data_IF_772040373962
#
_entry.id   IF_772040373962
#
_cell.length_a   1.000
_cell.length_b   1.000
_cell.length_c   1.000
_cell.angle_alpha   90.00
_cell.angle_beta   90.00
_cell.angle_gamma   90.00
#
_symmetry.space_group_name_H-M   'P 1'
#
loop_
_entity.id
_entity.type
_entity.pdbx_description
1 polymer ?
#
# COMPACT_ATOMS: atom_id res chain seq x y z
N UNK A 1 -46.55 -6.46 -7.87
CA UNK A 1 -45.39 -7.18 -7.24
C UNK A 1 -44.58 -7.52 -8.60
N UNK A 2 -44.95 -8.18 -9.48
CA UNK A 2 -43.58 -8.08 -10.95
C UNK A 2 -43.14 -7.43 -10.96
N UNK A 3 -43.86 -6.32 -11.56
CA UNK A 3 -43.20 -5.00 -12.86
C UNK A 3 -41.70 -4.37 -11.06
N UNK A 4 -42.19 -4.41 -10.56
CA UNK A 4 -41.50 -4.05 -8.83
C UNK A 4 -39.80 -5.04 -9.05
N UNK A 5 -40.16 -6.28 -9.05
CA UNK A 5 -38.83 -7.87 -9.37
C UNK A 5 -38.37 -7.35 -10.52
N UNK A 6 -38.94 -7.01 -11.82
CA UNK A 6 -38.64 -6.71 -13.17
C UNK A 6 -37.21 -6.08 -13.37
N UNK A 7 -37.89 -4.83 -12.52
CA UNK A 7 -36.81 -3.49 -12.73
C UNK A 7 -35.97 -3.59 -11.26
N UNK A 8 -35.83 -4.48 -10.40
CA UNK A 8 -34.76 -4.50 -9.83
C UNK A 8 -34.13 -5.00 -9.89
N UNK A 9 -34.50 -6.01 -11.00
CA UNK A 9 -32.88 -7.29 -11.27
C UNK A 9 -32.63 -6.63 -12.40
N UNK A 10 -33.26 -5.66 -13.25
CA UNK A 10 -32.35 -5.05 -14.15
C UNK A 10 -31.43 -3.80 -13.60
N UNK A 11 -32.02 -3.46 -12.39
CA UNK A 11 -31.06 -2.39 -11.57
C UNK A 11 -29.64 -3.59 -11.03
N UNK A 12 -30.21 -4.33 -10.70
CA UNK A 12 -29.14 -5.50 -9.66
C UNK A 12 -28.12 -5.54 -10.77
N UNK A 13 -28.33 -5.68 -12.37
CA UNK A 13 -27.25 -6.27 -13.57
C UNK A 13 -26.55 -5.24 -13.80
N UNK A 14 -27.18 -3.75 -13.75
CA UNK A 14 -26.58 -2.53 -14.42
C UNK A 14 -25.65 -2.18 -13.10
N UNK A 15 -26.20 -1.80 -11.92
CA UNK A 15 -25.28 -1.75 -10.87
C UNK A 15 -23.76 -2.92 -10.62
N UNK A 16 -23.83 -4.43 -10.89
CA UNK A 16 -22.58 -5.15 -10.77
C UNK A 16 -21.64 -4.18 -12.35
N UNK A 17 -21.90 -4.15 -13.44
CA UNK A 17 -21.39 -3.50 -14.02
C UNK A 17 -20.91 -2.36 -13.67
N UNK A 18 -21.28 -1.30 -13.39
CA UNK A 18 -20.70 -0.03 -12.66
C UNK A 18 -19.90 -0.08 -12.03
N UNK A 19 -20.42 -1.33 -10.70
CA UNK A 19 -19.07 -1.21 -9.63
C UNK A 19 -18.05 -1.31 -9.86
N UNK A 20 -17.76 -2.28 -10.68
CA UNK A 20 -16.26 -2.64 -10.96
C UNK A 20 -15.33 -1.36 -11.72
N UNK A 21 -15.99 -0.50 -12.19
CA UNK A 21 -15.55 0.44 -13.09
C UNK A 21 -15.27 1.71 -11.88
N UNK A 22 -16.45 1.82 -11.42
CA UNK A 22 -16.01 2.79 -10.63
C UNK A 22 -15.42 2.46 -8.80
N UNK A 23 -14.98 1.50 -8.70
CA UNK A 23 -13.94 0.41 -7.91
C UNK A 23 -12.57 0.87 -8.37
N UNK A 24 -13.04 0.85 -9.70
CA UNK A 24 -11.12 0.68 -10.22
C UNK A 24 -10.98 1.95 -10.54
N UNK A 25 -11.62 3.23 -10.96
CA UNK A 25 -11.87 4.74 -10.99
C UNK A 25 -11.30 5.16 -9.63
N UNK A 26 -11.92 4.93 -8.70
CA UNK A 26 -11.75 5.40 -7.22
C UNK A 26 -10.35 4.48 -6.73
N UNK A 27 -10.04 3.82 -7.08
CA UNK A 27 -8.29 3.04 -6.90
C UNK A 27 -7.78 3.65 -7.33
N UNK A 28 -7.55 3.59 -8.71
CA UNK A 28 -6.57 4.47 -9.72
C UNK A 28 -6.45 5.85 -8.88
N UNK A 29 -7.84 6.58 -8.95
CA UNK A 29 -7.21 8.36 -8.16
C UNK A 29 -6.97 8.23 -6.77
N UNK A 30 -6.97 7.25 -5.87
CA UNK A 30 -6.45 6.72 -4.49
C UNK A 30 -4.81 7.24 -5.28
N UNK A 31 -4.29 5.98 -5.59
CA UNK A 31 -3.08 5.35 -5.82
C UNK A 31 -2.50 6.84 -6.23
N UNK A 32 -2.94 6.99 -7.23
CA UNK A 32 -2.21 8.65 -8.45
C UNK A 32 -1.83 10.21 -7.16
N UNK A 33 -3.32 10.22 -6.44
CA UNK A 33 -3.69 11.57 -5.76
C UNK A 33 -2.99 11.47 -4.64
N UNK A 34 -3.04 10.14 -3.61
CA UNK A 34 -2.87 10.12 -2.36
C UNK A 34 -1.02 8.98 -2.15
N UNK A 35 -1.03 7.88 -3.02
CA UNK A 35 -0.27 6.59 -2.81
C UNK A 35 1.08 7.60 -3.25
N UNK A 36 1.15 7.84 -4.58
CA UNK A 36 2.01 8.20 -5.47
C UNK A 36 2.97 9.77 -5.07
N UNK A 37 2.29 10.52 -4.34
CA UNK A 37 2.95 12.01 -3.86
C UNK A 37 3.80 11.56 -1.87
N UNK A 38 2.94 10.39 -1.79
CA UNK A 38 3.25 10.12 -0.24
C UNK A 38 4.78 9.10 -0.83
N UNK A 39 4.97 8.34 -1.52
CA UNK A 39 6.06 7.61 -1.69
C UNK A 39 6.62 8.65 -2.36
N UNK A 40 6.59 9.22 -3.49
CA UNK A 40 7.66 10.36 -3.97
C UNK A 40 8.77 11.14 -2.88
N UNK A 41 7.26 11.55 -1.89
CA UNK A 41 7.76 12.63 -0.33
C UNK A 41 8.56 11.59 0.32
N UNK A 42 8.41 10.25 0.84
CA UNK A 42 9.52 9.14 1.22
C UNK A 42 10.18 9.16 0.39
N UNK A 43 10.32 8.64 -0.76
CA UNK A 43 11.53 8.37 -1.44
C UNK A 43 12.72 9.85 -1.42
N UNK A 44 11.88 10.71 -1.48
CA UNK A 44 13.00 12.53 -1.99
C UNK A 44 13.17 13.06 -0.30
N UNK A 45 12.58 13.25 0.78
CA UNK A 45 12.75 12.98 1.73
C UNK A 45 13.70 12.55 3.04
N UNK A 46 13.51 11.28 2.85
CA UNK A 46 13.96 10.14 3.53
C UNK A 46 15.16 9.12 2.62
N UNK A 47 16.01 8.69 3.70
CA UNK A 47 16.81 7.45 3.11
C UNK A 47 16.61 6.49 3.67
N UNK A 48 15.53 5.61 4.05
CA UNK A 48 15.97 4.69 5.28
C UNK A 48 16.63 3.74 5.36
N UNK A 49 17.10 3.16 3.38
CA UNK A 49 17.94 2.42 3.37
C UNK A 49 18.87 2.85 3.24
N UNK A 50 19.75 3.90 2.97
CA UNK A 50 21.27 4.79 2.60
C UNK A 50 21.61 4.70 1.62
N UNK A 51 20.77 4.50 0.62
CA UNK A 51 21.08 3.79 -0.72
C UNK A 51 21.70 5.27 -1.23
N UNK A 52 21.60 6.78 -1.02
CA UNK A 52 21.68 7.57 -2.12
C UNK A 52 23.30 8.28 -1.59
N UNK A 53 24.06 7.83 -0.13
CA UNK A 53 25.28 7.87 0.13
C UNK A 53 25.94 6.57 0.89
N UNK A 54 25.85 5.98 -0.21
CA UNK A 54 26.61 4.27 -0.07
C UNK A 54 27.95 5.03 0.33
N UNK A 55 28.15 4.15 1.90
CA UNK A 55 29.12 4.51 2.32
C UNK A 55 30.09 3.50 2.09
N UNK A 56 31.83 2.94 1.33
CA UNK A 56 32.29 2.01 1.40
C UNK A 56 32.88 1.47 2.48
N UNK A 57 33.08 1.64 3.77
CA UNK A 57 32.77 1.19 5.27
C UNK A 57 32.10 0.39 5.56
N UNK A 58 32.59 -0.72 6.26
CA UNK A 58 31.37 -1.51 7.11
C UNK A 58 30.96 -0.26 8.26
N UNK A 59 29.57 -1.05 7.78
CA UNK A 59 28.70 -0.26 9.19
C UNK A 59 28.25 -0.47 10.21
N UNK A 60 28.49 -0.06 11.17
CA UNK A 60 28.59 0.37 12.38
C UNK A 60 26.90 -0.31 13.07
N UNK A 61 27.25 -1.50 12.99
CA UNK A 61 25.55 -2.23 13.63
C UNK A 61 25.70 -1.92 14.76
N UNK A 62 24.66 -1.31 15.94
CA UNK A 62 25.09 -1.89 17.39
C UNK A 62 24.27 -2.87 17.90
N UNK A 63 25.51 -3.59 19.14
CA UNK A 63 24.96 -4.87 19.31
C UNK A 63 23.72 -5.05 19.75
N UNK A 64 23.24 -6.32 19.44
CA UNK A 64 22.24 -6.67 20.12
C UNK A 64 22.43 -7.12 21.51
N UNK A 65 21.67 -7.14 22.23
CA UNK A 65 22.12 -7.19 23.44
C UNK A 65 22.94 -8.19 23.81
N UNK A 66 23.21 -8.08 25.26
CA UNK A 66 24.49 -8.85 25.84
C UNK A 66 23.53 -10.70 26.11
N UNK A 67 22.37 -10.48 25.96
CA UNK A 67 21.62 -12.04 26.41
C UNK A 67 21.41 -12.88 25.40
N UNK A 68 21.15 -14.27 26.24
CA UNK A 68 20.81 -14.92 24.94
C UNK A 68 19.59 -15.56 25.10
N UNK A 69 18.27 -14.45 25.14
CA UNK A 69 17.43 -13.78 24.37
C UNK A 69 17.58 -13.32 23.33
N UNK A 70 18.16 -12.33 23.22
CA UNK A 70 17.86 -11.52 22.30
C UNK A 70 18.95 -12.16 21.20
N UNK A 71 19.62 -12.64 21.59
CA UNK A 71 20.45 -13.92 20.43
C UNK A 71 19.24 -14.41 19.45
N UNK A 72 18.51 -15.08 20.36
CA UNK A 72 17.46 -15.89 19.54
C UNK A 72 16.72 -15.21 18.78
N UNK A 73 16.71 -13.77 18.73
CA UNK A 73 15.78 -12.73 17.78
C UNK A 73 16.50 -12.36 16.83
N UNK A 74 17.80 -12.77 16.86
CA UNK A 74 18.60 -11.92 15.30
C UNK A 74 18.53 -12.82 14.08
N UNK A 75 17.31 -14.45 13.85
CA UNK A 75 17.04 -14.79 12.82
C UNK A 75 15.36 -14.68 12.76
#
# INVERSE_FOLDING_TARGET
MEILRSVWKRWTIIGDVYSDFVGRSITVLFYFTIFVPFALGVRLLSDPLHIRKPVTRWHDRAPVGGTLEDARRQF
#
